data_IF_793492411325
#
_entry.id   IF_793492411325
#
_cell.length_a   1.000
_cell.length_b   1.000
_cell.length_c   1.000
_cell.angle_alpha   90.00
_cell.angle_beta   90.00
_cell.angle_gamma   90.00
#
_symmetry.space_group_name_H-M   'P 1'
#
loop_
_entity.id
_entity.type
_entity.pdbx_description
1 polymer ?
#
# COMPACT_ATOMS: atom_id res chain seq x y z
N UNK A 1 17.57 6.92 -3.22
CA UNK A 1 16.24 6.21 -4.30
C UNK A 1 15.96 5.06 -4.81
N UNK A 2 16.68 4.51 -5.38
CA UNK A 2 17.08 3.16 -6.71
C UNK A 2 16.79 2.28 -5.35
N UNK A 3 17.34 2.16 -4.38
CA UNK A 3 17.02 1.32 -3.27
C UNK A 3 15.41 0.98 -2.65
N UNK A 4 15.11 1.80 -2.86
CA UNK A 4 13.77 2.71 -2.33
C UNK A 4 12.71 1.67 -3.60
N UNK A 5 12.63 1.82 -4.42
CA UNK A 5 12.11 1.39 -6.15
C UNK A 5 12.93 -0.31 -5.64
N UNK A 6 13.42 -0.40 -5.23
CA UNK A 6 13.78 -2.17 -5.31
C UNK A 6 12.82 -2.55 -4.13
N UNK A 7 12.74 -2.17 -2.98
CA UNK A 7 12.29 -2.72 -2.03
C UNK A 7 11.21 -2.70 -2.30
N UNK A 8 10.08 -2.12 -3.16
CA UNK A 8 8.57 -1.50 -3.34
C UNK A 8 8.37 -2.87 -4.30
N UNK A 9 9.10 -3.05 -5.62
CA UNK A 9 9.36 -4.03 -6.25
C UNK A 9 9.47 -5.76 -5.74
N UNK A 10 10.18 -5.89 -4.91
CA UNK A 10 10.86 -6.95 -3.96
C UNK A 10 9.66 -7.62 -2.96
N UNK A 11 9.03 -6.66 -2.26
CA UNK A 11 8.02 -6.39 -1.31
C UNK A 11 6.90 -6.76 -1.95
N UNK A 12 6.63 -6.21 -2.85
CA UNK A 12 5.15 -7.55 -4.39
C UNK A 12 5.75 -8.26 -4.45
N UNK A 13 6.48 -8.49 -5.21
CA UNK A 13 6.91 -10.21 -6.00
C UNK A 13 6.64 -10.96 -4.82
N UNK A 14 7.91 -10.81 -3.56
CA UNK A 14 7.62 -11.81 -2.37
C UNK A 14 6.42 -11.86 -1.95
N UNK A 15 4.94 -11.07 -1.76
CA UNK A 15 4.41 -11.14 -1.64
C UNK A 15 3.05 -11.95 -2.49
N UNK A 16 2.87 -11.58 -3.44
CA UNK A 16 2.39 -12.61 -4.78
C UNK A 16 2.88 -13.81 -4.47
N UNK A 17 4.26 -14.00 -3.89
CA UNK A 17 4.99 -15.45 -4.65
C UNK A 17 5.14 -15.91 -5.73
N UNK A 18 5.50 -14.70 -6.57
CA UNK A 18 5.84 -14.52 -8.09
C UNK A 18 4.44 -14.50 -9.01
N UNK A 19 3.81 -14.45 -8.57
CA UNK A 19 2.40 -14.33 -9.59
C UNK A 19 2.60 -12.63 -9.41
N UNK A 20 2.00 -12.55 -11.00
CA UNK A 20 2.02 -11.65 -11.38
C UNK A 20 0.73 -10.29 -10.39
N UNK A 21 -0.39 -10.85 -10.17
CA UNK A 21 -0.78 -10.02 -9.03
C UNK A 21 -1.41 -10.95 -7.51
N UNK A 22 -1.66 -10.17 -6.56
CA UNK A 22 -1.98 -10.33 -5.11
C UNK A 22 -3.27 -10.96 -4.95
N UNK A 23 -3.65 -11.94 -4.46
CA UNK A 23 -4.98 -12.11 -4.02
C UNK A 23 -5.28 -11.58 -2.54
N UNK A 24 -6.60 -11.49 -2.71
CA UNK A 24 -7.16 -10.77 -1.22
C UNK A 24 -6.33 -10.97 -0.20
N UNK A 25 -5.72 -12.35 0.06
CA UNK A 25 -5.40 -12.93 1.16
C UNK A 25 -3.31 -11.87 1.26
N UNK A 26 -3.16 -12.45 0.48
CA UNK A 26 -1.85 -12.14 0.31
C UNK A 26 -1.69 -10.34 0.87
N UNK A 27 -2.52 -9.64 -0.70
CA UNK A 27 -2.91 -7.94 -0.03
C UNK A 27 -3.08 -8.00 1.19
N UNK A 28 -3.89 -8.58 2.05
CA UNK A 28 -3.77 -8.42 3.21
C UNK A 28 -2.77 -8.36 4.41
N UNK A 29 -2.62 -9.41 4.16
CA UNK A 29 -1.07 -9.50 4.62
C UNK A 29 -0.11 -8.75 4.46
N UNK A 30 0.11 -8.16 3.29
CA UNK A 30 1.13 -7.47 3.02
C UNK A 30 0.92 -5.91 3.66
N UNK A 31 -0.80 -5.47 3.57
CA UNK A 31 -1.01 -4.36 4.22
C UNK A 31 -0.89 -4.48 5.77
N UNK A 32 -0.80 -5.89 6.37
CA UNK A 32 -0.68 -5.71 7.73
C UNK A 32 0.58 -5.81 8.30
N UNK A 33 1.40 -6.38 7.36
CA UNK A 33 2.93 -6.11 7.65
C UNK A 33 3.68 -4.87 7.58
N UNK A 34 3.79 -4.42 6.40
CA UNK A 34 4.21 -3.58 6.11
C UNK A 34 3.93 -1.91 6.00
N UNK A 35 2.86 -1.91 6.27
CA UNK A 35 2.05 -0.70 6.61
C UNK A 35 1.06 -0.28 7.25
N UNK A 36 0.91 -1.23 8.54
CA UNK A 36 0.44 -1.11 9.88
C UNK A 36 1.07 0.38 10.82
N UNK A 37 2.57 0.72 10.65
CA UNK A 37 3.48 1.72 11.06
C UNK A 37 2.79 2.88 10.65
N UNK A 38 1.74 2.87 9.26
CA UNK A 38 1.43 4.45 8.76
C UNK A 38 0.02 4.76 8.09
N UNK A 39 -0.60 2.94 7.88
CA UNK A 39 -2.81 3.28 8.23
C UNK A 39 -2.67 2.83 9.34
N UNK A 40 -3.61 3.69 10.20
CA UNK A 40 -4.48 3.20 11.29
C UNK A 40 -5.36 1.95 11.06
N UNK A 41 -5.88 1.56 10.28
CA UNK A 41 -6.58 0.70 9.91
C UNK A 41 -6.22 -0.46 9.43
N UNK A 42 -4.72 -0.97 8.76
CA UNK A 42 -4.16 -1.87 8.26
C UNK A 42 -4.24 -3.39 9.01
N UNK A 43 -4.72 -3.11 10.53
CA UNK A 43 -5.00 -4.54 11.39
C UNK A 43 -6.44 -4.55 10.61
N UNK A 44 -7.50 -3.79 10.39
CA UNK A 44 -8.87 -4.73 10.39
C UNK A 44 -9.49 -5.03 9.10
N UNK A 45 -8.81 -6.03 8.76
CA UNK A 45 -9.84 -6.90 7.78
C UNK A 45 -10.80 -6.42 6.47
N UNK A 46 -11.86 -5.51 7.23
CA UNK A 46 -12.80 -4.89 6.79
C UNK A 46 -12.60 -4.18 6.11
N UNK A 47 -11.60 -2.71 6.42
CA UNK A 47 -11.60 -1.93 6.13
C UNK A 47 -10.09 -2.49 4.72
N UNK A 48 -9.53 -3.61 5.07
CA UNK A 48 -8.24 -3.39 4.20
C UNK A 48 -8.73 -4.24 2.72
N UNK A 49 -10.20 -5.15 3.27
CA UNK A 49 -10.89 -5.43 2.05
C UNK A 49 -11.77 -4.23 1.34
N UNK A 50 -11.84 -3.18 1.82
CA UNK A 50 -12.39 -1.84 1.03
C UNK A 50 -12.03 -1.03 0.47
N UNK A 51 -10.69 -1.14 1.16
CA UNK A 51 -9.13 -0.71 0.57
C UNK A 51 -9.21 -1.48 -1.02
N UNK A 52 -8.77 -2.62 -1.00
CA UNK A 52 -8.91 -3.64 -2.05
C UNK A 52 -9.48 -3.40 -3.46
N UNK A 53 -11.11 -3.63 -2.71
CA UNK A 53 -12.09 -2.96 -3.60
C UNK A 53 -12.06 -1.55 -4.39
N UNK A 54 -11.20 -0.73 -3.78
CA UNK A 54 -11.03 0.82 -4.28
C UNK A 54 -9.93 0.50 -5.16
N UNK A 55 -9.17 -0.07 -4.97
CA UNK A 55 -7.91 -0.05 -6.12
C UNK A 55 -8.07 -1.22 -7.66
N UNK A 56 -8.98 -2.20 -6.77
CA UNK A 56 -9.45 -3.16 -7.90
C UNK A 56 -10.50 -2.21 -9.73
N UNK A 57 -9.37 -1.90 -9.98
CA UNK A 57 -9.88 -0.78 -11.31
C UNK A 57 -10.63 -1.59 -12.25
N UNK A 58 -9.65 -2.69 -12.32
CA UNK A 58 -9.99 -3.60 -13.64
C UNK A 58 -11.59 -5.27 -13.08
N UNK A 59 -11.45 -5.19 -11.31
CA UNK A 59 -12.42 -5.89 -10.77
C UNK A 59 -12.15 -7.14 -11.54
N UNK A 60 -10.96 -7.72 -11.19
CA UNK A 60 -10.40 -9.14 -11.37
C UNK A 60 -10.40 -9.63 -10.12
N UNK A 61 -10.40 -8.88 -8.90
CA UNK A 61 -10.47 -9.81 -7.17
C UNK A 61 -9.39 -9.68 -6.84
N UNK A 62 -8.10 -9.08 -7.51
CA UNK A 62 -7.24 -9.05 -7.13
C UNK A 62 -6.34 -7.72 -6.90
N UNK A 63 -4.74 -7.58 -6.91
CA UNK A 63 -4.16 -5.96 -6.86
C UNK A 63 -2.94 -6.07 -7.66
N UNK A 64 -2.94 -5.51 -9.02
CA UNK A 64 -1.60 -5.95 -9.86
C UNK A 64 -0.68 -5.00 -9.32
N UNK A 65 0.27 -4.79 -9.98
CA UNK A 65 1.54 -4.08 -9.09
C UNK A 65 1.01 -2.46 -9.79
N UNK A 66 0.16 -2.47 -10.63
CA UNK A 66 -0.18 -0.77 -10.62
C UNK A 66 -1.06 -0.39 -10.02
N UNK A 67 -1.81 -1.17 -9.42
CA UNK A 67 -2.71 -0.85 -8.23
C UNK A 67 -2.24 -1.21 -7.18
N UNK A 68 -0.95 -1.64 -6.93
CA UNK A 68 -0.38 -1.69 -5.46
C UNK A 68 0.73 -0.59 -5.45
N UNK A 69 0.64 0.44 -6.33
CA UNK A 69 1.92 1.52 -6.50
C UNK A 69 0.46 2.80 -5.80
N UNK A 70 -0.61 2.55 -6.86
CA UNK A 70 -1.64 3.75 -6.29
C UNK A 70 -2.03 4.01 -5.04
N UNK A 71 -1.32 2.79 -4.20
CA UNK A 71 -1.80 2.55 -2.76
C UNK A 71 -0.74 3.61 -2.35
N UNK A 72 0.46 2.84 -2.67
CA UNK A 72 1.73 3.68 -2.31
C UNK A 72 1.78 4.98 -2.51
N UNK A 73 1.14 5.31 -3.47
CA UNK A 73 1.24 6.72 -3.89
C UNK A 73 0.42 7.62 -2.91
N UNK A 74 -0.69 7.18 -2.75
CA UNK A 74 -1.96 7.70 -1.39
C UNK A 74 -1.24 7.49 -0.30
N UNK A 75 -0.98 6.73 0.04
CA UNK A 75 0.36 6.37 1.68
C UNK A 75 1.43 7.44 1.55
N UNK A 76 2.43 7.51 0.40
CA UNK A 76 3.19 8.56 0.38
C UNK A 76 2.65 10.21 0.47
N UNK A 77 1.81 10.39 -0.06
CA UNK A 77 0.85 11.81 -0.27
C UNK A 77 0.15 12.07 1.44
N UNK A 78 -0.02 11.16 1.74
CA UNK A 78 -0.58 10.82 3.30
C UNK A 78 0.54 11.51 4.09
N UNK A 79 1.79 10.67 4.47
CA UNK A 79 3.02 11.22 5.13
C UNK A 79 3.92 11.80 4.36
N UNK A 80 3.44 12.82 3.28
CA UNK A 80 4.01 13.81 3.07
C UNK A 80 2.88 15.36 3.60
N UNK A 81 1.99 14.92 3.41
CA UNK A 81 0.80 16.25 4.33
C UNK A 81 1.30 16.09 5.68
N UNK A 82 1.63 14.86 6.39
CA UNK A 82 1.43 15.00 7.83
C UNK A 82 2.80 15.70 8.30
N UNK A 83 3.76 15.20 7.32
CA UNK A 83 5.33 16.39 7.32
C UNK A 83 5.06 17.73 7.11
N UNK A 84 4.17 18.16 6.45
CA UNK A 84 4.37 19.40 6.31
C UNK A 84 3.49 20.47 7.03
N UNK A 85 2.42 19.07 7.59
CA UNK A 85 1.40 20.30 8.80
C UNK A 85 2.17 19.81 9.79
N UNK A 86 3.17 19.11 9.64
CA UNK A 86 3.95 19.24 11.40
C UNK A 86 5.08 20.43 11.81
N UNK A 87 5.52 20.85 10.53
CA UNK A 87 6.11 21.92 10.74
C UNK A 87 5.66 23.61 10.76
N UNK A 88 5.49 23.66 12.25
CA UNK A 88 4.92 25.37 12.92
C UNK A 88 5.80 25.99 12.74
N UNK A 89 7.10 26.38 12.50
CA UNK A 89 7.54 27.23 12.41
C UNK A 89 8.45 27.55 11.44
N UNK A 90 7.35 28.19 10.42
CA UNK A 90 7.49 29.46 9.74
C UNK A 90 6.37 30.31 10.11
N UNK A 91 6.17 31.00 11.03
CA UNK A 91 5.83 32.46 11.12
C UNK A 91 6.74 33.56 12.12
#
# INVERSE_FOLDING_TARGET
>A
MESAIKTLVTTFVKSSRGKENLDSKSFQKLVEKNLSGVMEDAGNSSAVKEMQRGLDENSDGKVSFEEYLALIGYVANSMSQRKTESNPDSS
#
